data_IF_498626538514
#
_entry.id   IF_498626538514
#
_cell.length_a   1.000
_cell.length_b   1.000
_cell.length_c   1.000
_cell.angle_alpha   90.00
_cell.angle_beta   90.00
_cell.angle_gamma   90.00
#
_symmetry.space_group_name_H-M   'P 1'
#
loop_
_entity.id
_entity.type
_entity.pdbx_description
1 polymer ?
#
# COMPACT_ATOMS: atom_id res chain seq x y z
N UNK A 1 21.80 -15.97 -4.50
CA UNK A 1 20.35 -16.70 -4.50
C UNK A 1 19.80 -16.53 -5.67
N UNK A 2 18.57 -17.61 -6.32
CA UNK A 2 17.59 -17.48 -7.21
C UNK A 2 16.54 -17.34 -6.68
N UNK A 3 15.72 -16.17 -7.08
CA UNK A 3 14.54 -15.80 -6.28
C UNK A 3 13.44 -15.70 -7.49
N UNK A 4 12.26 -16.32 -7.23
CA UNK A 4 11.03 -16.14 -8.40
C UNK A 4 10.18 -14.82 -7.57
N UNK A 5 9.72 -14.12 -8.02
CA UNK A 5 8.61 -13.13 -7.67
C UNK A 5 7.71 -13.68 -8.60
N UNK A 6 6.62 -13.67 -7.53
CA UNK A 6 5.43 -14.03 -8.70
C UNK A 6 4.23 -12.83 -8.26
N UNK A 7 3.56 -12.37 -9.47
CA UNK A 7 2.57 -11.22 -9.42
C UNK A 7 1.18 -11.25 -10.94
N UNK A 8 -0.03 -11.09 -10.10
CA UNK A 8 -0.73 -10.79 -10.95
C UNK A 8 -0.24 -10.60 -12.30
N UNK A 9 -0.36 -8.93 -11.44
CA UNK A 9 0.06 -7.61 -12.73
C UNK A 9 1.54 -7.44 -12.62
N UNK A 10 2.44 -7.29 -13.43
CA UNK A 10 3.75 -6.82 -13.98
C UNK A 10 3.45 -5.39 -15.34
N UNK A 11 5.04 -4.94 -14.86
CA UNK A 11 4.85 -3.38 -15.86
C UNK A 11 4.61 -2.62 -14.98
N UNK A 12 3.74 -1.03 -15.65
CA UNK A 12 4.17 0.14 -14.96
C UNK A 12 3.49 0.75 -13.62
N UNK A 13 4.56 1.56 -12.87
CA UNK A 13 3.63 2.00 -11.63
C UNK A 13 2.18 2.23 -11.44
N UNK A 14 1.11 1.71 -11.37
CA UNK A 14 -0.34 2.68 -11.29
C UNK A 14 -1.22 2.16 -9.87
N UNK A 15 -0.48 1.25 -9.05
CA UNK A 15 -0.53 1.29 -7.48
C UNK A 15 0.65 0.94 -6.74
N UNK A 16 0.05 1.00 -5.53
CA UNK A 16 0.60 0.45 -4.65
C UNK A 16 1.66 -0.49 -4.40
N UNK A 17 0.80 -1.62 -4.52
CA UNK A 17 1.37 -2.69 -4.59
C UNK A 17 2.92 -2.99 -5.86
N UNK A 18 2.22 -2.37 -6.81
CA UNK A 18 3.47 -2.60 -8.08
C UNK A 18 4.17 -1.69 -7.93
N UNK A 19 4.38 -1.16 -7.56
CA UNK A 19 5.84 0.11 -6.78
C UNK A 19 6.46 -0.82 -5.57
N UNK A 20 5.35 -1.65 -5.12
CA UNK A 20 6.40 -2.22 -3.45
C UNK A 20 6.97 -4.09 -4.23
N UNK A 21 6.40 -3.91 -4.97
CA UNK A 21 7.02 -5.38 -5.76
C UNK A 21 8.13 -4.99 -7.40
N UNK A 22 8.17 -3.68 -7.81
CA UNK A 22 9.48 -3.30 -8.54
C UNK A 22 10.64 -2.48 -7.73
N UNK A 23 10.26 -2.21 -6.87
CA UNK A 23 11.18 -1.84 -5.77
C UNK A 23 11.93 -3.11 -5.22
N UNK A 24 10.93 -3.99 -4.61
CA UNK A 24 11.93 -5.21 -4.20
C UNK A 24 12.79 -6.00 -5.17
N UNK A 25 12.36 -6.37 -6.45
CA UNK A 25 12.51 -7.09 -7.70
C UNK A 25 13.79 -5.99 -8.11
N UNK A 26 13.94 -4.64 -7.98
CA UNK A 26 15.15 -3.59 -8.71
C UNK A 26 16.51 -3.87 -7.11
N UNK A 27 15.65 -4.05 -5.75
CA UNK A 27 16.79 -4.17 -4.56
C UNK A 27 16.94 -5.12 -4.48
N UNK A 28 16.74 -6.58 -5.01
CA UNK A 28 17.14 -8.00 -4.98
C UNK A 28 17.91 -7.74 -5.81
N UNK A 29 17.88 -7.39 -7.07
CA UNK A 29 18.85 -7.64 -8.01
C UNK A 29 20.56 -7.09 -7.87
N UNK A 30 20.02 -5.64 -7.70
CA UNK A 30 21.03 -4.74 -6.62
C UNK A 30 21.68 -5.62 -5.63
N UNK A 31 21.32 -6.01 -4.81
CA UNK A 31 22.20 -7.26 -3.80
C UNK A 31 22.60 -8.28 -4.47
N UNK A 32 22.82 -8.78 -5.45
CA UNK A 32 23.24 -9.72 -6.66
C UNK A 32 22.54 -10.83 -6.36
N UNK A 33 21.26 -10.92 -6.00
CA UNK A 33 20.67 -11.80 -6.00
C UNK A 33 20.18 -11.77 -7.72
N UNK A 34 19.64 -13.44 -8.49
CA UNK A 34 19.33 -13.70 -10.01
C UNK A 34 17.51 -13.59 -9.37
N UNK A 35 16.61 -12.40 -10.24
CA UNK A 35 15.55 -12.47 -9.70
C UNK A 35 14.61 -12.96 -11.15
N UNK A 36 14.10 -13.92 -10.86
CA UNK A 36 12.98 -14.02 -11.98
C UNK A 36 11.68 -13.21 -11.69
N UNK A 37 10.64 -13.35 -12.61
CA UNK A 37 9.11 -12.52 -12.33
C UNK A 37 8.20 -13.87 -13.07
N UNK A 38 7.17 -14.51 -12.62
CA UNK A 38 6.45 -15.08 -12.98
C UNK A 38 4.87 -14.06 -12.87
N UNK A 39 4.42 -13.68 -14.00
CA UNK A 39 3.05 -13.16 -13.86
C UNK A 39 1.95 -13.28 -15.10
N UNK A 40 1.28 -12.10 -14.98
CA UNK A 40 0.13 -12.26 -16.52
C UNK A 40 0.15 -11.04 -17.36
N UNK A 41 0.87 -10.36 -17.30
CA UNK A 41 1.16 -9.22 -18.17
C UNK A 41 1.91 -9.76 -19.23
N UNK A 42 0.92 -9.71 -20.48
CA UNK A 42 1.44 -9.49 -21.85
C UNK A 42 2.22 -8.93 -22.60
N UNK A 43 2.40 -7.88 -22.04
CA UNK A 43 3.42 -6.72 -22.73
C UNK A 43 4.54 -7.27 -22.56
N UNK A 44 4.59 -7.75 -21.30
CA UNK A 44 6.45 -8.33 -20.64
C UNK A 44 7.03 -9.62 -21.21
N UNK A 45 6.01 -10.40 -21.82
CA UNK A 45 6.30 -11.62 -23.26
C UNK A 45 7.65 -11.90 -23.51
N UNK A 46 8.51 -12.61 -23.57
CA UNK A 46 9.83 -12.78 -24.23
C UNK A 46 10.99 -11.61 -23.48
N UNK A 47 10.60 -11.29 -22.17
CA UNK A 47 11.81 -10.64 -22.07
C UNK A 47 12.53 -11.29 -20.89
N UNK A 48 13.81 -11.50 -20.86
CA UNK A 48 14.71 -12.31 -19.89
C UNK A 48 14.18 -12.35 -18.31
N UNK A 49 14.43 -13.71 -18.31
CA UNK A 49 13.76 -14.00 -16.65
C UNK A 49 12.24 -13.54 -16.19
N UNK A 50 11.40 -13.74 -17.72
CA UNK A 50 10.27 -12.88 -17.44
C UNK A 50 9.41 -14.21 -17.78
N UNK A 51 8.42 -14.99 -16.82
CA UNK A 51 7.64 -16.02 -17.19
C UNK A 51 6.16 -15.50 -17.43
N UNK A 52 5.26 -15.70 -18.39
CA UNK A 52 4.01 -15.16 -18.68
C UNK A 52 3.14 -16.21 -18.68
N UNK A 53 2.18 -15.74 -17.64
CA UNK A 53 0.93 -17.06 -17.65
C UNK A 53 -0.11 -15.83 -19.00
N UNK A 54 -1.10 -17.08 -19.77
CA UNK A 54 -1.82 -16.50 -20.19
C UNK A 54 -3.01 -15.79 -19.43
N UNK A 55 -3.77 -14.72 -20.39
CA UNK A 55 -5.10 -14.12 -19.05
C UNK A 55 -6.41 -14.47 -19.85
N UNK A 56 -7.00 -14.82 -18.31
CA UNK A 56 -8.52 -15.82 -18.35
C UNK A 56 -9.24 -14.74 -19.98
N UNK A 57 -10.01 -15.37 -20.48
CA UNK A 57 -11.02 -14.74 -21.20
C UNK A 57 -12.09 -14.97 -20.54
N UNK A 58 -12.65 -13.88 -20.34
CA UNK A 58 -14.18 -13.77 -19.48
C UNK A 58 -15.16 -13.48 -20.65
N UNK A 59 -14.78 -13.39 -21.92
CA UNK A 59 -16.24 -13.21 -22.86
C UNK A 59 -16.31 -11.30 -23.22
N UNK A 60 -17.35 -11.30 -22.76
CA UNK A 60 -18.04 -9.76 -22.77
C UNK A 60 -17.21 -8.56 -21.85
N UNK A 61 -17.22 -9.92 -20.91
CA UNK A 61 -16.83 -8.89 -19.24
C UNK A 61 -15.08 -8.55 -19.90
N UNK A 62 -14.64 -8.73 -20.44
CA UNK A 62 -13.13 -8.37 -21.01
C UNK A 62 -12.78 -6.69 -20.83
N UNK A 63 -13.44 -6.21 -21.77
CA UNK A 63 -13.35 -4.40 -21.52
C UNK A 63 -13.70 -3.73 -20.39
N UNK A 64 -14.33 -4.59 -19.61
CA UNK A 64 -14.72 -4.11 -18.41
C UNK A 64 -13.70 -4.24 -17.38
N UNK A 65 -12.50 -5.75 -17.00
CA UNK A 65 -11.95 -5.65 -16.80
C UNK A 65 -10.92 -4.90 -16.85
N UNK A 66 -10.66 -4.64 -18.19
CA UNK A 66 -9.49 -3.83 -18.70
C UNK A 66 -9.42 -2.14 -18.66
N UNK A 67 -10.69 -1.92 -18.53
CA UNK A 67 -10.69 -0.60 -18.16
C UNK A 67 -10.58 -0.21 -16.14
N UNK A 68 -10.83 -1.70 -15.43
CA UNK A 68 -10.62 -1.02 -14.36
C UNK A 68 -8.96 -1.70 -13.77
N UNK A 69 -8.16 -2.22 -14.93
CA UNK A 69 -6.58 -2.30 -14.74
C UNK A 69 -6.71 -3.47 -13.86
N UNK A 70 -7.45 -4.46 -14.32
CA UNK A 70 -7.59 -5.70 -13.44
C UNK A 70 -7.26 -6.92 -14.36
N UNK A 71 -6.18 -7.92 -14.21
CA UNK A 71 -5.70 -8.45 -14.92
C UNK A 71 -6.13 -9.82 -14.43
N UNK A 72 -6.97 -10.70 -15.09
CA UNK A 72 -7.17 -11.97 -14.40
C UNK A 72 -6.27 -13.25 -15.15
N UNK A 73 -5.20 -13.54 -14.67
CA UNK A 73 -4.04 -14.31 -15.07
C UNK A 73 -4.87 -15.97 -14.98
N UNK A 74 -4.65 -16.51 -16.08
CA UNK A 74 -5.16 -18.30 -16.26
C UNK A 74 -4.17 -19.44 -15.82
N UNK A 75 -3.52 -19.58 -14.93
CA UNK A 75 -2.27 -19.92 -14.30
C UNK A 75 -2.30 -21.50 -15.09
N UNK A 76 -1.41 -21.44 -15.86
CA UNK A 76 -0.41 -22.59 -16.26
C UNK A 76 0.43 -23.33 -15.86
N UNK A 77 0.17 -24.86 -14.92
CA UNK A 77 1.24 -25.61 -14.23
C UNK A 77 2.49 -25.46 -15.15
N UNK A 78 2.85 -26.08 -16.00
CA UNK A 78 3.62 -26.17 -17.13
C UNK A 78 4.83 -24.98 -17.08
N UNK A 79 3.90 -23.55 -17.06
CA UNK A 79 4.78 -22.27 -17.20
C UNK A 79 5.61 -22.20 -15.48
N UNK A 80 4.46 -22.64 -14.57
CA UNK A 80 4.51 -22.25 -13.28
C UNK A 80 5.97 -23.10 -13.01
N UNK A 81 5.98 -24.49 -13.41
CA UNK A 81 6.69 -25.12 -13.26
C UNK A 81 8.26 -24.87 -13.87
N UNK A 82 8.47 -24.54 -14.89
CA UNK A 82 9.15 -24.05 -15.78
C UNK A 82 9.98 -22.98 -15.30
N UNK A 83 9.14 -21.97 -14.60
CA UNK A 83 9.65 -20.23 -13.87
C UNK A 83 10.62 -20.65 -12.51
N UNK A 84 10.07 -22.20 -12.40
CA UNK A 84 10.84 -22.75 -10.94
C UNK A 84 11.93 -23.63 -11.37
N UNK A 85 12.87 -23.71 -12.27
CA UNK A 85 13.97 -24.24 -12.40
C UNK A 85 15.01 -23.59 -11.51
N UNK A 86 15.60 -24.58 -10.74
CA UNK A 86 16.67 -23.71 -10.25
C UNK A 86 16.79 -22.64 -9.21
N UNK A 87 15.27 -22.30 -8.93
CA UNK A 87 14.89 -21.52 -7.53
C UNK A 87 14.95 -21.78 -6.66
N UNK A 88 15.37 -21.02 -5.46
CA UNK A 88 15.78 -21.23 -4.24
C UNK A 88 14.77 -21.08 -3.56
N UNK A 89 14.10 -19.87 -3.91
CA UNK A 89 12.90 -19.33 -2.90
C UNK A 89 11.63 -19.11 -3.92
N UNK A 90 10.41 -18.87 -3.88
CA UNK A 90 9.18 -18.47 -4.66
C UNK A 90 9.23 -17.09 -3.59
N UNK A 91 8.89 -15.81 -3.92
CA UNK A 91 8.22 -15.01 -3.20
C UNK A 91 7.02 -14.57 -4.01
N UNK A 92 5.91 -14.61 -3.15
CA UNK A 92 4.43 -14.49 -4.04
C UNK A 92 3.97 -12.90 -3.32
N UNK A 93 3.47 -12.14 -3.92
CA UNK A 93 3.19 -10.74 -4.03
C UNK A 93 1.64 -10.71 -3.45
N UNK A 94 0.80 -11.57 -3.75
CA UNK A 94 -0.28 -11.41 -3.77
C UNK A 94 -1.35 -12.80 -3.40
N UNK A 95 -2.32 -13.33 -2.35
CA UNK A 95 -2.88 -14.35 -2.30
C UNK A 95 -4.53 -14.57 -3.44
N UNK A 96 -3.90 -14.09 -4.79
CA UNK A 96 -4.91 -14.00 -6.03
C UNK A 96 -4.54 -15.43 -7.07
N UNK A 97 -5.45 -15.32 -7.79
CA UNK A 97 -4.94 -16.64 -9.25
C UNK A 97 -3.82 -17.19 -9.10
N UNK A 98 -3.02 -16.38 -9.08
CA UNK A 98 -1.55 -17.09 -9.59
C UNK A 98 -0.48 -17.36 -8.49
N UNK A 99 -0.92 -16.58 -7.28
CA UNK A 99 -0.26 -17.07 -5.88
C UNK A 99 -0.43 -17.99 -5.93
N UNK A 100 -2.02 -18.17 -5.39
CA UNK A 100 -2.12 -19.73 -4.66
C UNK A 100 -1.79 -21.04 -5.68
N UNK A 101 -2.03 -20.72 -6.78
CA UNK A 101 -1.15 -21.83 -7.95
C UNK A 101 -0.10 -22.09 -7.50
N UNK A 102 0.52 -21.17 -7.78
CA UNK A 102 2.44 -20.94 -7.29
C UNK A 102 3.22 -21.80 -6.66
N UNK A 103 2.20 -21.37 -5.13
CA UNK A 103 2.60 -21.38 -3.63
C UNK A 103 2.24 -23.12 -3.67
N UNK A 104 0.95 -23.93 -4.36
CA UNK A 104 0.89 -25.20 -4.40
C UNK A 104 1.90 -25.74 -5.09
N UNK A 105 2.45 -25.27 -5.89
CA UNK A 105 3.15 -26.25 -7.14
C UNK A 105 4.85 -26.09 -6.06
N UNK A 106 5.24 -24.49 -5.76
CA UNK A 106 6.39 -24.41 -5.01
C UNK A 106 6.63 -25.87 -3.18
N UNK A 107 5.53 -25.67 -3.38
CA UNK A 107 5.24 -26.68 -1.78
C UNK A 107 5.21 -27.87 -2.38
N UNK A 108 4.31 -28.76 -3.38
CA UNK A 108 4.67 -29.92 -4.30
C UNK A 108 6.84 -30.32 -4.23
N UNK A 109 7.39 -29.33 -5.40
CA UNK A 109 8.97 -28.98 -5.82
C UNK A 109 9.40 -29.24 -4.24
N UNK A 110 8.83 -28.69 -2.87
CA UNK A 110 9.99 -28.55 -1.79
C UNK A 110 10.64 -27.48 -2.22
N UNK A 111 10.05 -26.26 -2.68
CA UNK A 111 10.74 -24.94 -2.82
C UNK A 111 10.30 -24.07 -1.03
N UNK A 112 11.76 -23.10 -1.30
CA UNK A 112 11.15 -22.21 0.01
C UNK A 112 10.11 -21.64 -0.64
N UNK A 113 8.76 -21.20 0.34
CA UNK A 113 8.14 -20.30 0.37
C UNK A 113 8.21 -18.78 0.93
N UNK A 114 7.89 -17.83 0.82
CA UNK A 114 7.58 -16.34 1.67
C UNK A 114 6.59 -15.41 0.39
N UNK A 115 6.13 -15.00 1.14
CA UNK A 115 4.93 -13.57 0.67
C UNK A 115 4.48 -12.59 1.30
N UNK A 116 4.37 -11.82 0.59
CA UNK A 116 4.23 -10.08 1.11
C UNK A 116 2.55 -10.05 1.33
N UNK A 117 2.70 -9.45 2.31
CA UNK A 117 0.64 -9.38 2.59
C UNK A 117 0.62 -7.75 2.73
N UNK A 118 0.14 -7.43 0.61
CA UNK A 118 -0.23 -6.43 0.10
C UNK A 118 -1.96 -6.15 -0.25
N UNK A 119 -2.67 -7.41 -0.18
CA UNK A 119 -3.95 -7.42 -0.52
C UNK A 119 -4.95 -7.89 1.20
N UNK A 120 -5.94 -6.72 1.36
CA UNK A 120 -6.17 -6.08 2.22
C UNK A 120 -7.90 -6.82 2.10
N UNK A 121 -8.54 -8.06 2.78
CA UNK A 121 -10.03 -8.78 3.01
C UNK A 121 -10.51 -7.37 2.30
N UNK A 122 -10.56 -6.25 3.33
CA UNK A 122 -11.83 -5.11 2.92
C UNK A 122 -11.20 -4.22 1.49
N UNK A 123 -10.21 -4.10 1.11
CA UNK A 123 -9.83 -3.90 -0.07
C UNK A 123 -10.39 -4.52 -1.22
N UNK A 124 -10.47 -6.25 -1.22
CA UNK A 124 -11.69 -6.80 -2.36
C UNK A 124 -12.66 -6.39 -2.18
N UNK A 125 -13.46 -6.99 -0.62
CA UNK A 125 -14.84 -6.63 -0.52
C UNK A 125 -15.44 -5.14 -1.02
N UNK A 126 -14.60 -4.42 -0.81
CA UNK A 126 -15.51 -3.20 -1.42
C UNK A 126 -15.14 -2.78 -3.07
N UNK A 127 -14.53 -3.54 -3.84
CA UNK A 127 -15.09 -3.66 -5.03
C UNK A 127 -16.40 -4.48 -5.34
N UNK A 128 -16.60 -5.05 -4.49
CA UNK A 128 -18.53 -5.65 -4.46
C UNK A 128 -19.42 -4.69 -3.74
N UNK A 129 -18.96 -3.54 -3.12
CA UNK A 129 -19.51 -2.82 -2.25
C UNK A 129 -19.67 -3.22 -0.80
N UNK A 130 -19.13 -4.40 -0.62
CA UNK A 130 -19.08 -5.37 1.06
C UNK A 130 -18.04 -4.70 1.90
N UNK A 131 -17.21 -3.97 1.81
CA UNK A 131 -15.96 -3.56 2.90
C UNK A 131 -16.77 -3.61 4.07
N UNK A 132 -17.69 -3.12 4.30
CA UNK A 132 -17.96 -3.00 5.49
C UNK A 132 -18.91 -4.29 6.04
N UNK A 133 -19.01 -5.32 5.36
CA UNK A 133 -19.45 -6.59 5.69
C UNK A 133 -18.56 -7.95 6.39
N UNK A 134 -18.43 -7.53 7.55
CA UNK A 134 -17.61 -8.12 8.61
C UNK A 134 -17.31 -10.01 7.86
N UNK A 135 -18.46 -10.60 8.13
CA UNK A 135 -18.39 -11.73 7.14
C UNK A 135 -17.67 -11.64 6.47
N UNK A 136 -17.59 -11.41 5.36
CA UNK A 136 -17.15 -11.45 4.04
C UNK A 136 -15.57 -11.12 4.44
N UNK A 137 -15.39 -10.35 4.69
CA UNK A 137 -14.09 -9.97 5.29
C UNK A 137 -13.04 -10.89 5.84
N UNK A 138 -13.96 -11.55 7.30
CA UNK A 138 -13.24 -12.93 7.78
C UNK A 138 -13.45 -13.68 6.87
N UNK A 139 -14.31 -13.99 6.42
CA UNK A 139 -14.54 -15.54 5.01
C UNK A 139 -12.71 -15.39 3.80
N UNK A 140 -13.01 -13.87 3.65
CA UNK A 140 -11.81 -13.92 2.73
C UNK A 140 -10.16 -13.57 3.74
N UNK A 141 -10.24 -13.91 4.48
CA UNK A 141 -8.93 -13.73 5.30
C UNK A 141 -8.77 -14.88 5.28
N UNK A 142 -9.73 -16.13 5.86
CA UNK A 142 -9.75 -17.72 5.97
C UNK A 142 -9.48 -18.33 4.46
N UNK A 143 -10.08 -17.81 3.25
CA UNK A 143 -9.37 -18.10 1.95
C UNK A 143 -7.86 -18.09 1.94
N UNK A 144 -7.70 -16.79 2.04
CA UNK A 144 -6.15 -16.11 1.43
C UNK A 144 -5.16 -16.95 2.63
N UNK A 145 -5.31 -17.55 3.77
CA UNK A 145 -4.51 -18.69 4.46
C UNK A 145 -4.79 -19.46 4.19
N UNK A 146 -5.88 -20.36 3.72
CA UNK A 146 -5.72 -21.67 3.15
C UNK A 146 -5.26 -21.76 1.73
N UNK A 147 -5.45 -20.90 0.92
CA UNK A 147 -4.93 -20.81 -0.72
C UNK A 147 -3.62 -20.40 -0.80
N UNK A 148 -3.15 -19.59 -0.16
CA UNK A 148 -1.89 -18.96 0.23
C UNK A 148 -0.87 -19.12 1.29
N UNK A 149 -0.93 -18.74 2.46
CA UNK A 149 -0.05 -18.20 3.42
C UNK A 149 0.48 -19.39 4.30
N UNK A 150 -0.88 -20.38 4.09
CA UNK A 150 -0.13 -21.80 5.16
C UNK A 150 1.18 -22.94 4.36
N UNK A 151 1.61 -21.79 3.63
CA UNK A 151 2.65 -22.90 2.73
C UNK A 151 3.90 -22.18 3.04
N UNK A 152 3.66 -20.95 3.60
CA UNK A 152 4.54 -19.76 3.22
C UNK A 152 5.49 -20.51 4.68
N UNK A 153 7.24 -20.33 4.66
CA UNK A 153 7.64 -20.34 5.66
C UNK A 153 8.26 -18.98 6.66
N UNK A 154 8.05 -18.39 5.44
CA UNK A 154 7.59 -16.52 6.23
C UNK A 154 6.85 -15.76 5.47
N UNK A 155 6.10 -14.82 6.13
CA UNK A 155 4.81 -14.00 6.12
C UNK A 155 5.54 -12.18 6.00
N UNK A 156 5.85 -11.70 5.10
CA UNK A 156 6.19 -9.91 5.30
C UNK A 156 5.35 -9.24 5.72
N UNK A 157 4.85 -9.01 6.68
CA UNK A 157 3.50 -7.80 7.22
C UNK A 157 3.98 -6.40 6.58
N UNK A 158 3.72 -5.59 5.92
CA UNK A 158 4.36 -3.71 6.07
C UNK A 158 4.16 -3.15 7.45
N UNK A 159 2.94 -3.57 8.59
CA UNK A 159 2.54 -3.22 9.87
C UNK A 159 2.24 -4.10 10.77
N UNK A 160 2.22 -4.05 11.68
CA UNK A 160 2.24 -4.67 13.07
C UNK A 160 0.38 -4.83 13.05
N UNK A 161 -0.20 -3.79 12.70
CA UNK A 161 -1.74 -3.72 12.42
C UNK A 161 -2.31 -4.99 11.47
N UNK A 162 -1.76 -4.82 10.73
CA UNK A 162 -2.45 -5.81 9.45
C UNK A 162 -1.89 -7.01 9.68
N UNK A 163 -0.51 -7.80 10.49
CA UNK A 163 -0.21 -8.96 10.98
C UNK A 163 -1.41 -9.52 12.07
N UNK A 164 -1.98 -8.24 12.75
CA UNK A 164 -2.47 -8.39 14.21
C UNK A 164 -4.20 -8.80 13.59
N UNK A 165 -4.81 -7.90 12.18
CA UNK A 165 -5.89 -8.43 12.29
C UNK A 165 -6.11 -9.68 11.29
N UNK A 166 -4.53 -10.22 10.47
CA UNK A 166 -5.18 -11.10 9.49
C UNK A 166 -4.75 -12.42 10.98
N UNK A 167 -3.83 -12.75 11.78
CA UNK A 167 -3.53 -13.52 12.77
C UNK A 167 -5.13 -13.73 13.75
N UNK A 168 -5.73 -13.11 14.41
CA UNK A 168 -6.92 -12.88 14.71
C UNK A 168 -7.85 -13.43 13.75
N UNK A 169 -8.18 -13.21 12.84
CA UNK A 169 -9.61 -13.95 11.73
C UNK A 169 -8.75 -15.29 11.32
N UNK A 170 -7.74 -15.52 11.35
CA UNK A 170 -7.42 -16.70 10.87
C UNK A 170 -7.35 -18.10 12.09
N UNK A 171 -6.55 -17.25 13.29
CA UNK A 171 -6.55 -17.46 14.79
C UNK A 171 -5.43 -18.55 14.79
N UNK A 172 -4.27 -17.86 13.93
CA UNK A 172 -3.09 -18.57 13.90
C UNK A 172 -1.98 -17.90 14.32
N UNK A 173 -0.84 -17.93 14.84
CA UNK A 173 0.47 -17.29 14.82
C UNK A 173 1.45 -17.31 13.63
N UNK A 174 1.26 -16.90 12.60
CA UNK A 174 2.18 -17.40 11.58
C UNK A 174 4.04 -16.50 11.90
N UNK A 175 4.68 -17.28 11.20
CA UNK A 175 6.21 -17.13 11.02
C UNK A 175 6.73 -15.60 10.43
N UNK A 176 5.57 -14.40 10.88
CA UNK A 176 5.64 -13.19 10.23
C UNK A 176 6.94 -11.95 10.57
N UNK A 177 7.24 -11.35 9.68
CA UNK A 177 7.87 -10.40 9.47
C UNK A 177 7.28 -9.18 9.18
N UNK A 178 7.51 -8.46 9.98
CA UNK A 178 7.01 -6.87 10.43
C UNK A 178 8.15 -5.90 9.69
N UNK A 179 7.82 -6.06 8.43
CA UNK A 179 8.69 -4.74 7.77
C UNK A 179 8.52 -3.47 6.73
N UNK A 180 8.19 -2.47 7.45
CA UNK A 180 7.90 -1.40 5.68
C UNK A 180 8.21 -1.63 4.69
N UNK A 181 7.34 -1.09 3.64
CA UNK A 181 7.62 -1.49 1.84
C UNK A 181 9.66 -0.44 1.81
N UNK A 182 9.17 0.67 2.78
CA UNK A 182 10.09 1.53 3.03
C UNK A 182 10.03 3.15 1.95
N UNK A 183 10.58 4.29 2.38
CA UNK A 183 10.08 5.47 1.88
C UNK A 183 11.65 5.21 1.46
N UNK A 184 11.24 5.60 0.22
CA UNK A 184 12.40 6.03 -1.43
C UNK A 184 13.39 7.35 -0.77
N UNK A 185 14.60 7.54 -0.67
CA UNK A 185 15.33 8.37 -0.64
C UNK A 185 15.23 10.13 -1.24
N UNK A 186 14.19 10.00 -2.19
CA UNK A 186 13.82 11.10 -2.73
C UNK A 186 12.78 11.63 -1.84
N UNK A 187 11.88 11.20 -1.21
CA UNK A 187 11.24 11.74 -0.46
C UNK A 187 11.87 12.34 0.75
N UNK A 188 11.67 13.39 1.27
CA UNK A 188 12.73 14.37 2.04
C UNK A 188 12.38 16.02 1.85
N UNK A 189 12.42 16.25 3.17
CA UNK A 189 11.58 17.78 2.98
C UNK A 189 12.97 18.55 2.00
N UNK A 190 12.44 19.39 0.97
CA UNK A 190 12.82 19.85 -0.39
C UNK A 190 13.07 21.62 0.59
N UNK A 191 14.30 22.29 0.98
CA UNK A 191 14.49 23.24 1.27
C UNK A 191 14.09 24.37 0.34
N UNK A 192 14.10 24.34 -0.36
CA UNK A 192 14.41 25.10 -2.32
C UNK A 192 12.64 24.56 -2.76
N UNK A 193 11.58 24.15 -2.04
CA UNK A 193 10.53 23.56 -2.31
C UNK A 193 9.80 25.06 -2.49
N UNK A 194 9.10 25.87 -3.29
CA UNK A 194 8.23 27.39 -2.91
C UNK A 194 6.94 26.74 -3.62
N UNK A 195 6.03 27.56 -2.32
CA UNK A 195 4.64 27.24 -2.83
C UNK A 195 4.08 28.12 -4.01
N UNK A 196 2.88 27.61 -4.82
CA UNK A 196 2.52 28.37 -6.03
C UNK A 196 2.24 30.05 -5.55
N UNK A 197 2.41 30.71 -5.96
CA UNK A 197 1.74 32.34 -5.76
C UNK A 197 0.69 32.54 -5.42
N UNK A 198 -0.53 31.75 -6.35
CA UNK A 198 -2.02 31.75 -6.08
C UNK A 198 -2.47 30.75 -4.89
N UNK A 199 -1.25 30.65 -4.21
CA UNK A 199 -1.51 29.41 -2.55
C UNK A 199 -1.21 30.39 -1.65
N UNK A 200 -0.40 31.60 -1.63
CA UNK A 200 0.36 32.51 -0.88
C UNK A 200 -0.48 33.01 0.06
N UNK A 201 -0.34 32.78 1.56
CA UNK A 201 -1.49 33.31 2.53
C UNK A 201 -2.47 32.10 2.67
N UNK A 202 -2.76 31.16 2.32
CA UNK A 202 -3.42 30.20 2.50
C UNK A 202 -2.76 29.12 3.52
N UNK A 203 -3.65 28.31 4.13
CA UNK A 203 -3.51 27.19 4.92
C UNK A 203 -3.21 25.73 3.69
N UNK A 204 -2.10 25.35 3.20
CA UNK A 204 -1.95 24.23 2.45
C UNK A 204 -2.17 23.20 3.26
N UNK A 205 -3.78 22.58 2.70
CA UNK A 205 -3.95 20.63 3.03
C UNK A 205 -3.39 20.28 2.11
N UNK A 206 -3.01 19.15 1.69
CA UNK A 206 -2.70 18.32 0.94
C UNK A 206 -3.01 17.03 1.27
N UNK A 207 -3.26 16.11 0.53
CA UNK A 207 -3.63 14.27 -0.18
C UNK A 207 -2.88 14.33 -1.34
N UNK A 208 -2.07 12.97 -0.86
CA UNK A 208 -1.06 11.89 -2.15
C UNK A 208 -2.31 10.76 -2.15
N UNK A 209 -2.45 9.94 -3.24
CA UNK A 209 -3.04 9.01 -3.70
C UNK A 209 -4.31 8.60 -4.22
N UNK A 210 -4.94 7.16 -4.71
CA UNK A 210 -5.60 7.29 -5.17
C UNK A 210 -6.86 7.97 -4.91
N UNK A 211 -7.97 8.26 -5.87
CA UNK A 211 -9.12 8.84 -5.89
C UNK A 211 -9.63 8.05 -5.95
N UNK A 212 -10.23 7.26 -4.28
CA UNK A 212 -11.07 5.71 -4.38
C UNK A 212 -12.17 6.33 -2.62
N UNK A 213 -12.88 5.07 -3.29
CA UNK A 213 -13.77 5.49 -1.75
C UNK A 213 -13.20 5.03 -0.35
N UNK A 214 -12.17 4.14 -0.64
CA UNK A 214 -11.44 3.58 0.33
C UNK A 214 -10.44 4.87 1.28
N UNK A 215 -10.38 5.80 0.46
CA UNK A 215 -9.26 6.64 0.70
C UNK A 215 -9.88 7.99 1.12
N UNK A 216 -11.57 7.93 1.25
CA UNK A 216 -12.54 9.09 1.75
C UNK A 216 -11.86 10.16 1.73
N UNK A 217 -11.55 11.10 0.59
CA UNK A 217 -10.88 12.33 0.17
C UNK A 217 -12.67 13.64 0.32
N UNK A 218 -13.87 12.47 0.33
CA UNK A 218 -14.95 12.95 0.24
C UNK A 218 -15.44 13.84 1.92
N UNK A 219 -14.91 12.79 2.79
CA UNK A 219 -14.94 13.30 4.28
C UNK A 219 -13.92 14.27 4.71
N UNK A 220 -12.39 14.41 4.03
CA UNK A 220 -12.11 15.47 4.06
C UNK A 220 -12.63 17.10 3.21
N UNK A 221 -13.05 17.14 2.34
CA UNK A 221 -13.81 18.18 1.72
C UNK A 221 -14.95 18.76 2.38
N UNK A 222 -16.01 17.76 3.31
CA UNK A 222 -16.72 18.17 3.95
C UNK A 222 -16.33 18.98 5.32
N UNK A 223 -15.16 18.26 5.64
CA UNK A 223 -14.93 18.86 7.18
C UNK A 223 -13.92 20.28 6.92
N UNK A 224 -13.91 20.42 5.52
CA UNK A 224 -13.05 21.97 5.14
C UNK A 224 -14.60 22.78 4.85
N UNK A 225 -15.36 22.69 4.35
CA UNK A 225 -16.84 22.85 4.46
C UNK A 225 -17.36 23.43 5.71
N UNK A 226 -17.13 22.48 6.84
CA UNK A 226 -17.25 22.86 8.13
C UNK A 226 -16.83 23.63 9.01
N UNK A 227 -15.32 23.74 8.55
CA UNK A 227 -14.08 24.81 9.22
C UNK A 227 -14.60 25.98 9.60
N UNK A 228 -14.29 26.71 10.62
CA UNK A 228 -14.26 28.05 10.55
C UNK A 228 -13.18 28.78 9.57
N UNK A 229 -11.99 28.04 8.97
CA UNK A 229 -11.30 28.86 8.67
C UNK A 229 -11.39 28.75 7.20
N UNK A 230 -12.38 27.86 6.81
CA UNK A 230 -12.54 27.42 5.54
C UNK A 230 -12.20 28.53 4.46
N UNK A 231 -12.44 29.81 4.38
CA UNK A 231 -11.50 30.79 3.38
C UNK A 231 -10.48 30.91 3.24
N UNK A 232 -9.55 30.31 4.19
CA UNK A 232 -8.06 29.98 4.18
C UNK A 232 -7.44 29.18 3.82
N UNK A 233 -8.26 28.01 3.83
CA UNK A 233 -7.58 26.65 3.42
C UNK A 233 -7.63 26.79 1.93
N UNK A 234 -6.52 26.03 1.50
CA UNK A 234 -6.06 25.29 -0.21
C UNK A 234 -5.84 24.24 0.33
N UNK A 235 -6.88 23.57 -0.58
CA UNK A 235 -7.17 21.76 -0.64
C UNK A 235 -5.95 21.51 -1.81
N UNK A 236 -4.79 20.69 -1.78
CA UNK A 236 -4.77 20.28 -3.08
C UNK A 236 -5.07 18.50 -3.02
N UNK A 237 -5.32 17.94 -3.67
CA UNK A 237 -5.78 16.17 -3.95
C UNK A 237 -4.82 15.98 -5.17
N UNK A 238 -3.15 15.08 -4.78
CA UNK A 238 -2.16 14.50 -5.37
C UNK A 238 -2.60 12.93 -6.32
N UNK A 239 -2.97 12.74 -6.80
CA UNK A 239 -3.82 12.28 -7.48
C UNK A 239 -4.52 11.92 -8.71
N UNK A 240 -5.19 10.55 -8.91
CA UNK A 240 -5.99 10.32 -9.67
C UNK A 240 -6.81 8.86 -9.04
N UNK A 241 -7.96 8.74 -9.97
CA UNK A 241 -8.54 7.40 -9.27
C UNK A 241 -10.84 7.86 -10.06
N UNK A 242 -10.76 7.04 -10.03
CA UNK A 242 -12.27 6.72 -10.31
C UNK A 242 -13.59 7.39 -9.65
N UNK A 243 -13.36 8.54 -8.32
CA UNK A 243 -13.63 9.72 -7.70
C UNK A 243 -13.54 10.93 -8.19
N UNK A 244 -12.10 11.28 -9.25
CA UNK A 244 -11.91 12.78 -9.84
C UNK A 244 -13.26 13.75 -9.77
N UNK A 245 -13.85 12.85 -10.67
CA UNK A 245 -15.03 13.53 -11.09
C UNK A 245 -16.18 14.51 -10.03
N UNK A 246 -16.24 13.24 -9.51
CA UNK A 246 -16.99 13.55 -8.29
C UNK A 246 -16.95 14.93 -6.87
N UNK A 247 -15.19 14.66 -7.28
CA UNK A 247 -14.56 15.89 -6.19
C UNK A 247 -14.14 16.66 -7.07
N UNK A 248 -13.84 16.98 -8.60
CA UNK A 248 -14.13 18.38 -9.13
C UNK A 248 -15.74 19.00 -9.03
N UNK A 249 -16.58 17.87 -8.92
CA UNK A 249 -17.99 18.71 -8.29
C UNK A 249 -18.10 19.02 -7.28
N UNK A 250 -17.76 18.10 -6.32
CA UNK A 250 -17.87 18.80 -5.04
C UNK A 250 -16.74 20.10 -4.52
N UNK A 251 -15.55 20.39 -4.95
CA UNK A 251 -14.86 21.16 -4.76
C UNK A 251 -15.27 22.44 -5.45
N UNK A 252 -16.74 22.65 -6.19
CA UNK A 252 -17.41 23.84 -6.41
C UNK A 252 -17.87 24.51 -5.43
N UNK A 253 -18.42 24.02 -4.21
CA UNK A 253 -18.54 24.91 -3.11
C UNK A 253 -17.91 24.75 -2.48
N UNK A 254 -16.20 24.28 -2.47
CA UNK A 254 -15.55 25.08 -1.50
C UNK A 254 -15.17 26.42 -1.64
N UNK A 255 -14.91 27.31 -0.68
CA UNK A 255 -14.44 28.81 -1.03
C UNK A 255 -13.30 28.60 -1.76
N UNK A 256 -12.21 27.95 -1.44
CA UNK A 256 -11.12 27.96 -2.41
C UNK A 256 -11.41 26.82 -3.25
N UNK A 257 -10.89 26.27 -4.79
CA UNK A 257 -11.45 25.49 -5.83
C UNK A 257 -9.95 24.80 -5.02
N UNK A 258 -10.06 23.64 -4.64
CA UNK A 258 -9.65 22.85 -5.22
C UNK A 258 -8.66 22.20 -5.88
N UNK A 259 -7.18 22.09 -5.89
CA UNK A 259 -6.56 21.58 -7.20
C UNK A 259 -6.25 20.31 -7.11
N UNK A 260 -6.60 19.51 -7.97
CA UNK A 260 -7.00 17.89 -8.37
C UNK A 260 -6.47 17.52 -9.44
N UNK A 261 -5.13 17.29 -8.67
CA UNK A 261 -4.44 16.32 -10.19
C UNK A 261 -3.10 15.30 -9.88
N UNK A 262 -2.58 14.88 -11.06
CA UNK A 262 -1.66 13.88 -11.02
C UNK A 262 -0.49 14.92 -10.63
N UNK A 263 0.64 14.11 -10.22
CA UNK A 263 2.26 14.88 -9.67
C UNK A 263 2.90 13.90 -10.12
N UNK A 264 3.90 14.54 -10.58
CA UNK A 264 5.10 13.60 -10.66
C UNK A 264 5.94 13.48 -8.91
N UNK A 265 6.54 12.34 -8.80
CA UNK A 265 7.06 12.06 -7.78
C UNK A 265 7.91 13.63 -7.33
N UNK A 266 8.82 14.24 -7.85
CA UNK A 266 9.54 15.30 -7.49
C UNK A 266 8.44 16.84 -7.57
N UNK A 267 7.77 16.66 -7.89
CA UNK A 267 6.21 17.10 -7.61
C UNK A 267 5.57 17.24 -6.39
N UNK A 268 5.71 15.67 -6.11
CA UNK A 268 4.82 15.49 -4.64
C UNK A 268 5.56 15.38 -4.07
N UNK A 269 7.18 15.67 -3.63
CA UNK A 269 7.73 15.78 -2.57
C UNK A 269 7.74 17.41 -2.14
N UNK A 270 8.12 18.47 -3.76
CA UNK A 270 7.79 19.55 -2.88
C UNK A 270 6.63 20.43 -2.42
N UNK A 271 5.48 19.79 -3.30
CA UNK A 271 4.08 19.93 -2.54
C UNK A 271 4.06 19.57 -0.84
N UNK A 272 4.95 18.73 -0.69
CA UNK A 272 4.74 18.01 0.69
C UNK A 272 5.55 18.58 1.96
N UNK A 273 6.53 19.03 1.10
CA UNK A 273 7.55 20.06 1.76
C UNK A 273 6.80 21.41 2.50
N UNK A 274 5.78 22.04 1.33
CA UNK A 274 5.00 22.78 1.52
C UNK A 274 4.21 23.09 2.36
N UNK A 275 3.59 21.65 2.84
CA UNK A 275 1.85 21.45 3.21
C UNK A 275 2.00 21.56 4.28
N UNK A 276 1.60 22.66 5.19
CA UNK A 276 1.29 22.71 6.60
C UNK A 276 0.55 21.60 7.27
N UNK A 277 -0.31 20.99 6.44
CA UNK A 277 -1.11 19.74 7.17
C UNK A 277 -1.14 18.68 6.25
N UNK A 278 -1.02 17.45 6.26
CA UNK A 278 -1.17 16.39 5.39
C UNK A 278 -2.03 15.64 5.84
N UNK A 279 -3.76 15.08 5.43
CA UNK A 279 -4.61 14.35 5.83
C UNK A 279 -4.86 13.20 5.31
N UNK A 280 -4.91 12.59 5.99
CA UNK A 280 -4.97 10.76 5.56
C UNK A 280 -6.29 10.57 6.40
N UNK A 281 -7.22 10.67 5.26
CA UNK A 281 -8.75 10.33 5.93
C UNK A 281 -9.03 8.57 5.14
N UNK A 282 -8.11 7.96 5.41
CA UNK A 282 -8.66 6.26 4.71
C UNK A 282 -9.53 5.78 5.91
N UNK A 283 -10.88 4.80 5.03
CA UNK A 283 -10.92 4.18 6.04
C UNK A 283 -10.27 2.66 5.96
N UNK A 284 -9.49 2.61 4.96
CA UNK A 284 -8.91 1.18 4.95
C UNK A 284 -7.70 1.33 4.28
N UNK A 285 -6.76 0.83 5.03
CA UNK A 285 -5.17 0.94 4.38
C UNK A 285 -3.98 0.09 4.94
N UNK A 286 -3.30 -1.08 4.31
CA UNK A 286 -2.89 -1.71 4.86
C UNK A 286 -1.03 -0.95 5.45
N UNK A 287 -0.61 0.06 4.84
CA UNK A 287 0.40 0.94 5.44
C UNK A 287 0.40 2.48 4.96
N UNK A 288 -0.32 2.71 4.14
CA UNK A 288 -0.29 4.16 3.53
C UNK A 288 1.20 4.72 2.54
N UNK A 289 1.66 4.30 2.62
CA UNK A 289 2.96 4.93 1.84
C UNK A 289 3.43 6.20 1.50
N UNK A 290 2.07 6.72 1.34
CA UNK A 290 1.84 8.27 0.99
C UNK A 290 2.02 9.04 2.32
N UNK A 291 1.66 8.59 3.46
CA UNK A 291 1.36 9.14 4.62
C UNK A 291 2.85 9.02 4.80
N UNK A 292 3.57 7.49 4.97
CA UNK A 292 4.98 8.11 5.23
C UNK A 292 5.63 9.16 4.71
N UNK A 293 5.51 8.72 3.34
CA UNK A 293 6.29 10.24 2.28
C UNK A 293 6.48 11.21 2.63
N UNK A 294 4.89 11.83 3.10
CA UNK A 294 4.45 13.27 3.59
C UNK A 294 5.26 13.22 4.93
N UNK A 295 5.00 12.56 5.53
CA UNK A 295 5.98 13.10 6.99
C UNK A 295 7.53 12.90 6.69
N UNK A 296 7.91 12.21 6.11
CA UNK A 296 9.22 12.02 5.56
C UNK A 296 9.66 13.59 5.06
N UNK A 297 8.71 14.30 4.05
CA UNK A 297 9.16 15.63 3.67
C UNK A 297 8.57 16.60 4.76
N UNK A 298 8.33 16.15 5.93
CA UNK A 298 8.13 17.15 6.64
C UNK A 298 6.74 17.93 7.07
N UNK A 299 6.24 17.83 6.03
CA UNK A 299 4.25 17.56 6.35
C UNK A 299 3.89 17.01 8.02
N UNK A 300 2.66 17.79 8.42
CA UNK A 300 2.56 17.82 9.79
C UNK A 300 1.37 16.23 9.61
N UNK A 301 1.31 15.32 10.03
CA UNK A 301 -0.11 14.41 9.53
C UNK A 301 -1.09 14.75 10.40
N UNK A 302 -2.40 14.68 9.78
CA UNK A 302 -3.76 14.42 10.18
C UNK A 302 -4.27 13.35 9.93
N UNK A 303 -4.67 12.10 10.72
CA UNK A 303 -4.50 10.74 10.92
C UNK A 303 -5.60 10.10 11.12
N UNK A 304 -6.98 9.59 10.13
CA UNK A 304 -8.34 8.63 10.73
C UNK A 304 -7.66 7.38 11.67
N UNK A 305 -8.48 7.39 12.75
CA UNK A 305 -8.59 6.68 13.44
C UNK A 305 -9.17 5.10 12.87
N UNK A 306 -9.43 5.00 11.56
CA UNK A 306 -10.45 3.84 11.09
C UNK A 306 -9.67 2.27 12.00
N UNK A 307 -10.41 1.18 12.34
CA UNK A 307 -9.94 -0.02 12.88
C UNK A 307 -9.51 -0.69 11.76
N UNK A 308 -9.65 -0.14 10.79
CA UNK A 308 -9.04 -1.32 9.10
C UNK A 308 -7.87 -0.37 8.07
N UNK A 309 -7.60 1.05 8.98
CA UNK A 309 -6.52 1.58 8.37
C UNK A 309 -5.16 2.08 9.47
N UNK A 310 -3.96 1.32 9.04
CA UNK A 310 -2.57 1.56 9.69
C UNK A 310 -2.42 2.84 10.34
N UNK A 311 -2.69 3.32 9.58
CA UNK A 311 -2.31 5.18 9.49
C UNK A 311 -2.06 5.63 11.06
N UNK A 312 -3.27 5.55 11.56
CA UNK A 312 -3.04 5.64 13.35
C UNK A 312 -2.15 5.03 14.27
N UNK A 313 -1.40 4.34 13.47
CA UNK A 313 0.07 3.66 14.01
C UNK A 313 1.42 5.12 14.03
N UNK A 314 1.04 5.92 12.94
CA UNK A 314 2.34 6.83 12.67
C UNK A 314 1.98 8.19 13.70
N UNK A 315 0.94 8.09 14.04
CA UNK A 315 0.60 9.43 15.38
C UNK A 315 2.08 9.15 16.41
N UNK A 316 1.68 10.34 16.74
CA UNK A 316 3.00 11.22 17.68
C UNK A 316 2.37 11.73 18.68
N UNK A 317 1.05 12.35 18.28
CA UNK A 317 0.25 13.63 19.08
C UNK A 317 -1.37 13.02 19.13
N UNK A 318 -2.28 13.31 19.81
CA UNK A 318 -3.51 12.87 19.74
C UNK A 318 -4.06 13.85 18.83
N UNK A 319 -3.05 15.20 18.65
CA UNK A 319 -4.14 16.00 17.55
C UNK A 319 -3.79 15.91 16.49
N UNK A 320 -3.43 14.34 16.25
CA UNK A 320 -2.65 14.11 14.69
C UNK A 320 -3.95 13.18 14.53
N UNK A 321 -4.58 12.62 15.36
CA UNK A 321 -5.32 11.66 14.81
C UNK A 321 -6.82 12.49 15.48
N UNK A 322 -7.77 11.74 14.06
CA UNK A 322 -9.40 12.56 13.97
C UNK A 322 -10.27 11.02 13.76
N UNK A 323 -11.49 11.29 14.74
CA UNK A 323 -12.44 9.93 14.36
C UNK A 323 -12.93 9.76 12.85
N UNK A 324 -12.99 8.55 12.40
CA UNK A 324 -13.17 7.91 10.98
C UNK A 324 -14.38 8.54 10.86
N UNK A 325 -14.83 8.87 9.61
CA UNK A 325 -16.10 8.93 9.41
C UNK A 325 -16.89 10.62 10.14
N UNK A 326 -16.46 10.81 10.85
CA UNK A 326 -17.00 12.11 11.92
C UNK A 326 -16.03 13.72 11.09
N UNK A 327 -17.05 13.94 10.33
CA UNK A 327 -16.59 15.21 9.80
C UNK A 327 -16.76 16.41 10.53
N UNK A 328 -17.21 16.73 11.29
CA UNK A 328 -16.91 17.61 12.59
C UNK A 328 -15.88 17.37 13.27
N UNK A 329 -15.66 16.03 13.94
CA UNK A 329 -14.17 16.50 14.26
C UNK A 329 -13.23 16.55 13.49
N UNK A 330 -12.84 15.82 12.17
CA UNK A 330 -12.04 16.15 11.52
C UNK A 330 -11.85 17.97 10.93
N UNK A 331 -13.31 18.49 11.32
CA UNK A 331 -13.05 20.09 10.89
C UNK A 331 -12.44 20.81 12.66
N UNK A 332 -12.58 20.08 13.42
CA UNK A 332 -12.23 20.53 14.90
C UNK A 332 -10.45 20.39 15.06
N UNK A 333 -10.36 18.83 14.46
CA UNK A 333 -8.32 18.93 14.33
C UNK A 333 -7.93 20.11 12.97
N UNK A 334 -8.40 20.32 11.98
CA UNK A 334 -8.20 21.10 11.42
C UNK A 334 -7.99 22.58 11.92
N UNK A 335 -9.13 23.02 12.37
CA UNK A 335 -9.41 24.11 12.87
C UNK A 335 -7.92 24.17 14.08
N UNK A 336 -8.09 23.66 15.06
CA UNK A 336 -7.20 23.58 16.09
C UNK A 336 -5.52 23.63 15.63
N UNK A 337 -5.27 22.87 14.06
CA UNK A 337 -3.93 23.40 13.74
C UNK A 337 -3.70 25.13 12.87
N UNK A 338 -4.77 25.12 12.67
CA UNK A 338 -4.61 26.70 12.20
C UNK A 338 -4.97 27.53 13.30
N UNK A 339 -5.30 27.47 14.40
CA UNK A 339 -5.40 28.22 15.39
C UNK A 339 -4.34 28.00 16.18
N UNK A 340 -3.41 27.19 16.15
CA UNK A 340 -2.35 27.02 17.27
C UNK A 340 -1.07 26.49 16.34
N UNK A 341 -0.45 27.53 15.74
CA UNK A 341 0.92 27.15 15.02
C UNK A 341 1.78 27.40 15.67
N UNK A 342 2.19 27.64 16.88
CA UNK A 342 3.33 27.42 17.62
C UNK A 342 3.44 25.58 18.41
N UNK A 343 2.36 25.38 18.77
CA UNK A 343 2.26 23.82 18.99
C UNK A 343 2.45 23.08 18.26
N UNK A 344 1.61 23.54 16.54
CA UNK A 344 2.07 22.27 15.47
C UNK A 344 3.27 22.75 15.06
N UNK A 345 3.94 23.20 15.22
CA UNK A 345 5.00 23.48 15.13
C UNK A 345 6.31 22.76 16.17
N UNK A 346 6.00 22.45 17.37
CA UNK A 346 6.01 21.44 18.41
C UNK A 346 6.12 20.29 18.08
N UNK A 347 4.90 19.82 17.54
CA UNK A 347 4.48 18.38 17.51
C UNK A 347 5.63 18.11 16.20
N UNK A 348 5.26 18.71 15.33
CA UNK A 348 6.06 18.67 13.94
C UNK A 348 7.38 18.06 14.29
N UNK A 349 8.40 18.69 15.67
CA UNK A 349 9.91 18.22 15.86
C UNK A 349 9.50 16.47 16.37
N UNK A 350 8.18 16.20 16.82
CA UNK A 350 8.65 14.46 17.01
C UNK A 350 8.69 13.65 16.27
N UNK A 351 8.30 14.24 14.71
CA UNK A 351 8.43 13.61 13.97
C UNK A 351 9.97 13.92 13.08
N UNK A 352 10.83 14.62 13.28
CA UNK A 352 12.24 14.60 12.75
C UNK A 352 13.08 13.50 12.58
N UNK A 353 13.26 12.45 13.17
CA UNK A 353 13.69 11.06 13.07
C UNK A 353 12.77 10.11 12.73
N UNK A 354 11.74 10.27 12.05
CA UNK A 354 10.77 9.68 11.67
C UNK A 354 11.12 8.41 10.69
N UNK A 355 11.62 9.17 9.57
CA UNK A 355 12.54 8.64 8.07
C UNK A 355 13.47 7.56 8.49
N UNK A 356 14.12 7.18 10.45
CA UNK A 356 15.12 6.49 10.35
C UNK A 356 14.68 5.12 10.07
N UNK A 357 13.29 5.03 10.88
CA UNK A 357 12.30 3.26 11.15
C UNK A 357 12.36 3.16 9.79
N UNK A 358 11.50 3.91 8.64
CA UNK A 358 11.55 3.87 7.39
C UNK A 358 12.01 3.99 6.02
N UNK A 359 13.47 4.02 6.57
CA UNK A 359 14.45 4.11 5.38
C UNK A 359 14.36 2.94 4.02
N UNK A 360 13.89 3.33 2.74
CA UNK A 360 13.70 2.16 2.05
C UNK A 360 15.15 1.11 1.77
N UNK A 361 16.71 1.20 2.28
CA UNK A 361 17.18 0.33 1.97
C UNK A 361 17.63 -0.29 3.50
N UNK A 362 17.33 0.31 4.23
CA UNK A 362 17.24 -0.56 5.98
C UNK A 362 16.02 -1.54 5.49
N UNK A 363 15.07 -1.31 5.07
CA UNK A 363 13.34 -2.03 4.81
C UNK A 363 13.67 -3.09 3.54
N UNK A 364 14.54 -2.80 2.89
CA UNK A 364 14.83 -3.67 2.12
C UNK A 364 16.36 -4.86 2.39
N UNK A 365 16.93 -4.22 3.06
CA UNK A 365 18.18 -5.48 3.84
C UNK A 365 16.90 -6.14 5.06
N UNK A 366 16.44 -5.86 5.80
CA UNK A 366 15.62 -6.53 6.45
C UNK A 366 14.35 -7.63 5.60
N UNK A 367 14.27 -7.39 4.46
CA UNK A 367 13.45 -8.10 3.74
C UNK A 367 14.24 -9.61 3.26
N UNK A 368 15.35 -8.91 2.65
CA UNK A 368 16.60 -9.97 2.73
C UNK A 368 17.18 -10.54 3.29
N UNK A 369 16.94 -10.36 4.76
CA UNK A 369 17.36 -11.12 5.05
C UNK A 369 16.40 -11.52 5.96
N UNK A 370 15.08 -11.34 6.01
CA UNK A 370 13.62 -12.73 6.00
C UNK A 370 13.78 -13.65 4.52
N UNK A 371 14.20 -13.24 3.46
CA UNK A 371 13.75 -14.40 2.14
C UNK A 371 15.12 -15.09 2.96
N UNK A 372 16.60 -15.10 3.42
CA UNK A 372 17.64 -15.62 3.73
C UNK A 372 16.64 -16.40 4.47
N UNK A 373 16.88 -16.16 5.61
CA UNK A 373 16.01 -16.79 6.70
C UNK A 373 14.97 -17.88 6.22
N UNK A 374 14.13 -17.73 5.94
CA UNK A 374 12.99 -18.44 5.00
C UNK A 374 13.44 -19.48 4.99
N UNK A 375 14.74 -19.50 3.58
CA UNK A 375 15.09 -20.72 2.94
C UNK A 375 16.16 -21.44 3.80
N UNK A 376 16.59 -20.65 4.86
CA UNK A 376 17.38 -21.90 5.63
C UNK A 376 16.61 -22.68 6.75
N UNK A 377 14.99 -22.00 7.40
CA UNK A 377 14.53 -22.57 8.13
C UNK A 377 13.86 -23.68 7.13
N UNK A 378 13.57 -23.56 5.70
CA UNK A 378 13.11 -24.35 4.69
C UNK A 378 14.11 -26.24 4.82
N UNK A 379 15.40 -25.57 4.40
CA UNK A 379 16.55 -26.31 4.18
C UNK A 379 16.75 -27.18 5.54
N UNK A 380 16.50 -26.28 6.89
CA UNK A 380 16.97 -26.89 7.81
C UNK A 380 16.00 -28.12 8.37
N UNK A 381 14.76 -28.95 7.49
CA UNK A 381 13.77 -29.52 8.13
C UNK A 381 12.68 -28.37 8.71
N UNK A 382 12.91 -27.33 9.48
CA UNK A 382 12.11 -27.21 10.02
C UNK A 382 10.40 -26.53 9.71
N UNK A 383 9.98 -27.04 8.57
CA UNK A 383 8.74 -26.69 7.85
C UNK A 383 8.03 -28.07 8.58
N UNK A 384 7.13 -27.26 9.51
CA UNK A 384 5.79 -28.79 9.69
C UNK A 384 4.94 -29.21 8.55
N UNK A 385 4.71 -30.08 8.32
CA UNK A 385 3.47 -30.57 7.18
C UNK A 385 2.49 -29.77 7.71
N UNK A 386 1.56 -29.08 6.35
CA UNK A 386 0.28 -28.76 6.55
C UNK A 386 -0.51 -29.79 6.31
N UNK A 387 -1.12 -29.73 7.61
CA UNK A 387 -2.99 -30.81 7.88
C UNK A 387 -3.48 -29.79 6.57
N UNK A 388 -3.62 -30.57 4.98
CA UNK A 388 -4.55 -30.31 4.35
C UNK A 388 -6.01 -30.33 4.63
N UNK A 389 -6.60 -30.61 5.41
CA UNK A 389 -7.88 -30.55 6.11
C UNK A 389 -8.62 -31.39 4.89
N UNK A 390 -9.07 -32.48 4.73
CA UNK A 390 -10.48 -32.98 4.18
C UNK A 390 -11.37 -31.86 3.61
#
# INVERSE_FOLDING_TARGET
MNILVVCDVFGDNTNGTMVAQNNLINSMRKRGHHVSILCADQNSMGQPDVFVCPNLNVGPFNSYVEKEGVTLPKPKRDIIEKSMEGIDVVHIMQPLLLGPKAASIAYEKNIAITAGFHTQAENVSAQFKLMGVEAVNKTLYKYFWRALYRYCDAIHYPTQFIRNIFEENIQYHTNGYVISNGVLPIFRKNPLAQRPKEWEGKYLIVFSGRLTDEKNQVQLMRAILLSKHKDKIQLVLAGDGPLKEKLIKMGKSLPNKPYINFFTRPQVVDLMSEADLYVHAAVADLESISCLEAICCGALPLLSDSPKAAVSEYSRNTHCVFKCGDDEDLAKHIDWFIEHPEESAQIKTLYNDFYKNYNFEHCMDRMEQMIKDAYRYHTEGHKKPIDLGE
#
